data_IF_690931058325
#
_entry.id   IF_690931058325
#
_cell.length_a   1.000
_cell.length_b   1.000
_cell.length_c   1.000
_cell.angle_alpha   90.00
_cell.angle_beta   90.00
_cell.angle_gamma   90.00
#
_symmetry.space_group_name_H-M   'P 1'
#
loop_
_entity.id
_entity.type
_entity.pdbx_description
1 polymer ?
#
# COMPACT_ATOMS: atom_id res chain seq x y z
N UNK A 1 -17.74 10.79 -12.22
CA UNK A 1 -19.00 10.63 -11.78
C UNK A 1 -18.98 11.77 -11.91
N UNK A 2 -20.08 12.73 -12.46
CA UNK A 2 -20.49 13.95 -13.00
C UNK A 2 -21.09 15.37 -11.64
N UNK A 3 -21.08 14.59 -10.07
CA UNK A 3 -21.35 15.16 -9.26
C UNK A 3 -20.38 16.16 -8.72
N UNK A 4 -20.72 17.96 -8.39
CA UNK A 4 -19.54 18.47 -8.14
C UNK A 4 -19.14 18.16 -6.87
N UNK A 5 -20.24 17.59 -5.78
CA UNK A 5 -19.55 17.58 -4.78
C UNK A 5 -19.28 16.32 -4.36
N UNK A 6 -18.37 15.61 -3.67
CA UNK A 6 -17.64 14.32 -3.01
C UNK A 6 -18.00 14.08 -1.49
N UNK A 7 -18.55 13.34 -1.00
CA UNK A 7 -18.15 12.87 0.33
C UNK A 7 -17.03 11.80 0.59
N UNK A 8 -15.92 11.75 1.09
CA UNK A 8 -14.79 10.64 1.60
C UNK A 8 -14.94 10.36 3.24
N UNK A 9 -15.59 9.14 3.18
CA UNK A 9 -15.49 8.35 4.51
C UNK A 9 -14.30 7.62 4.41
N UNK A 10 -12.86 8.05 5.08
CA UNK A 10 -11.40 7.93 5.11
C UNK A 10 -10.97 8.56 5.70
N UNK A 11 -9.87 8.01 5.40
CA UNK A 11 -8.33 9.15 6.56
C UNK A 11 -7.90 10.04 5.49
N UNK A 12 -7.52 11.14 6.01
CA UNK A 12 -7.12 12.87 5.70
C UNK A 12 -6.81 12.36 4.30
N UNK A 13 -5.30 11.70 3.83
CA UNK A 13 -5.12 11.30 2.59
C UNK A 13 -5.48 10.96 0.92
N UNK A 14 -6.97 10.48 1.82
CA UNK A 14 -7.92 9.88 0.72
C UNK A 14 -8.68 11.51 0.23
N UNK A 15 -8.91 12.24 0.96
CA UNK A 15 -9.87 13.58 0.27
C UNK A 15 -8.99 14.18 -0.08
N UNK A 16 -7.61 14.30 -0.02
CA UNK A 16 -6.49 15.15 -0.49
C UNK A 16 -6.47 14.51 -1.75
N UNK A 17 -6.09 13.41 -2.45
CA UNK A 17 -5.92 12.16 -3.20
C UNK A 17 -7.28 12.91 -3.81
N UNK A 18 -8.43 12.76 -3.89
CA UNK A 18 -9.66 13.15 -4.32
C UNK A 18 -10.03 14.28 -5.03
N UNK A 19 -9.19 15.48 -3.96
CA UNK A 19 -9.20 16.58 -4.49
C UNK A 19 -8.09 17.07 -5.23
N UNK A 20 -7.01 16.54 -5.41
CA UNK A 20 -5.83 16.60 -6.48
C UNK A 20 -6.41 15.97 -8.04
N UNK A 21 -7.15 14.67 -7.79
CA UNK A 21 -7.58 14.06 -9.04
C UNK A 21 -8.91 15.25 -9.35
N UNK A 22 -9.88 15.55 -8.61
CA UNK A 22 -11.08 16.73 -9.22
C UNK A 22 -10.68 17.58 -8.48
N UNK A 23 -9.62 18.97 -8.99
CA UNK A 23 -9.92 19.75 -8.44
C UNK A 23 -11.22 20.94 -8.70
N UNK A 24 -11.98 20.47 -9.45
CA UNK A 24 -12.65 21.29 -9.76
C UNK A 24 -14.22 21.27 -8.74
N UNK A 25 -14.09 19.86 -8.14
CA UNK A 25 -15.09 19.35 -7.34
C UNK A 25 -14.91 20.15 -5.92
N UNK A 26 -15.93 19.85 -4.76
CA UNK A 26 -15.71 20.18 -3.31
C UNK A 26 -15.77 18.87 -2.40
N UNK A 27 -14.93 18.39 -2.25
CA UNK A 27 -14.48 17.49 -0.95
C UNK A 27 -14.83 17.51 0.31
N UNK A 28 -15.35 16.95 0.43
CA UNK A 28 -16.27 17.14 2.10
C UNK A 28 -15.41 15.69 2.93
N UNK A 29 -14.89 15.67 4.12
CA UNK A 29 -14.89 14.57 4.93
C UNK A 29 -15.50 14.69 6.33
N UNK A 30 -15.73 13.51 6.87
CA UNK A 30 -16.14 13.59 7.93
C UNK A 30 -15.79 14.24 9.29
N UNK A 31 -14.11 13.74 9.05
CA UNK A 31 -13.35 13.37 10.12
C UNK A 31 -11.99 14.04 9.40
N UNK A 32 -11.62 15.41 10.00
CA UNK A 32 -9.80 15.54 9.04
C UNK A 32 -8.87 14.78 9.76
N UNK A 33 -9.16 15.27 11.19
CA UNK A 33 -8.09 14.30 12.15
C UNK A 33 -7.69 12.78 11.88
N UNK A 34 -9.05 12.45 11.04
CA UNK A 34 -8.70 10.90 10.45
C UNK A 34 -7.25 10.53 9.72
N UNK A 35 -5.90 10.15 10.43
CA UNK A 35 -4.74 10.12 9.61
C UNK A 35 -4.41 8.34 9.47
N UNK A 36 -3.40 8.21 9.21
CA UNK A 36 -3.05 6.57 8.88
C UNK A 36 -1.26 6.92 9.47
N UNK A 37 -0.99 5.88 9.89
CA UNK A 37 0.09 5.89 10.59
C UNK A 37 1.47 5.94 9.25
N UNK A 38 1.06 5.15 7.65
CA UNK A 38 2.09 6.02 7.06
C UNK A 38 2.20 7.50 6.99
N UNK A 39 1.37 8.11 6.29
CA UNK A 39 1.20 9.29 6.21
C UNK A 39 1.82 9.79 7.54
N UNK A 40 1.16 9.43 8.84
CA UNK A 40 2.25 10.54 10.20
C UNK A 40 3.38 9.90 10.58
N UNK A 41 3.98 8.69 9.62
CA UNK A 41 5.61 8.49 9.75
C UNK A 41 6.27 9.06 8.30
N UNK A 42 5.96 9.99 7.54
CA UNK A 42 6.14 10.57 6.71
C UNK A 42 6.21 12.14 6.43
N UNK A 43 6.48 12.80 7.29
CA UNK A 43 6.42 14.04 7.88
C UNK A 43 6.75 15.09 6.73
N UNK A 44 6.29 15.60 6.01
CA UNK A 44 6.41 16.52 4.97
C UNK A 44 7.92 16.98 4.45
N UNK A 45 8.54 17.84 5.66
CA UNK A 45 9.85 18.95 5.98
C UNK A 45 10.86 17.57 6.28
N UNK A 46 10.60 16.34 6.73
CA UNK A 46 11.73 15.58 6.65
C UNK A 46 11.85 14.81 5.18
N UNK A 47 10.51 14.33 5.19
CA UNK A 47 10.55 13.89 3.35
C UNK A 47 11.50 14.83 2.14
N UNK A 48 11.08 16.21 2.43
CA UNK A 48 11.63 17.20 1.40
C UNK A 48 13.35 16.99 1.72
N UNK A 49 13.75 17.22 3.00
CA UNK A 49 15.61 16.93 3.27
C UNK A 49 15.55 15.71 2.77
N UNK A 50 14.93 14.71 2.86
CA UNK A 50 15.52 13.33 2.02
C UNK A 50 15.39 13.16 0.70
N UNK A 51 14.76 13.89 0.20
CA UNK A 51 14.32 14.09 -1.43
C UNK A 51 15.75 14.84 -1.67
N UNK A 52 16.07 16.10 -0.96
CA UNK A 52 17.10 17.37 -0.83
C UNK A 52 18.47 16.17 -1.52
N UNK A 53 18.67 15.24 0.20
CA UNK A 53 20.02 14.27 -0.09
C UNK A 53 20.23 13.49 -1.20
N UNK A 54 19.15 13.29 -2.09
CA UNK A 54 19.08 12.22 -3.07
C UNK A 54 18.84 12.94 -4.73
N UNK A 55 19.39 14.30 -4.55
CA UNK A 55 18.96 14.87 -6.19
C UNK A 55 19.03 13.88 -7.24
N UNK A 56 19.62 13.05 -7.62
CA UNK A 56 19.79 11.88 -8.44
C UNK A 56 18.52 10.87 -8.99
N UNK A 57 17.95 10.92 -8.03
CA UNK A 57 16.41 9.87 -7.93
C UNK A 57 15.27 10.44 -8.38
N UNK A 58 14.17 9.79 -8.88
CA UNK A 58 13.11 10.05 -9.17
C UNK A 58 12.31 9.57 -8.10
N UNK A 59 11.65 10.25 -7.57
CA UNK A 59 10.83 10.22 -6.25
C UNK A 59 9.38 9.49 -6.55
N UNK A 60 9.52 8.62 -5.85
CA UNK A 60 7.87 7.65 -5.95
C UNK A 60 7.34 7.45 -4.86
N UNK A 61 6.09 7.96 -4.40
CA UNK A 61 5.52 7.90 -3.19
C UNK A 61 4.47 7.24 -3.47
N UNK A 62 3.90 6.64 -2.66
CA UNK A 62 2.67 5.51 -2.58
C UNK A 62 1.66 6.76 -2.01
N UNK A 63 0.27 6.05 -2.54
CA UNK A 63 -0.98 7.26 -2.16
C UNK A 63 -0.80 7.57 -0.56
N UNK A 64 -0.46 6.63 -0.19
CA UNK A 64 -1.03 6.68 1.50
C UNK A 64 0.72 7.74 2.15
N UNK A 65 0.22 9.24 1.54
CA UNK A 65 1.11 10.09 2.09
C UNK A 65 0.00 11.55 2.05
N UNK A 66 0.53 12.39 2.61
CA UNK A 66 -0.03 14.48 2.35
C UNK A 66 0.19 14.23 1.16
N UNK A 67 -0.61 15.36 0.90
CA UNK A 67 -0.79 16.12 -0.41
C UNK A 67 1.04 17.00 -0.63
N UNK A 68 1.41 17.41 0.82
CA UNK A 68 2.29 18.35 0.99
C UNK A 68 3.45 17.07 0.36
N UNK A 69 3.60 15.60 1.06
CA UNK A 69 4.32 14.82 0.68
C UNK A 69 4.45 14.47 -0.92
N UNK A 70 2.94 14.44 -1.84
CA UNK A 70 2.67 14.05 -3.12
C UNK A 70 3.38 15.41 -3.84
N UNK A 71 3.34 16.84 -3.72
CA UNK A 71 3.59 17.56 -4.65
C UNK A 71 5.16 17.66 -4.60
N UNK A 72 5.85 17.06 -4.08
CA UNK A 72 7.38 16.74 -4.27
C UNK A 72 7.84 15.62 -4.92
N UNK A 73 6.88 14.43 -5.33
CA UNK A 73 7.09 13.36 -5.84
C UNK A 73 6.66 13.68 -7.34
N UNK A 74 7.78 13.01 -8.01
CA UNK A 74 7.86 12.70 -9.64
C UNK A 74 6.40 11.77 -10.21
N UNK A 75 6.14 10.79 -9.30
CA UNK A 75 5.32 9.84 -9.36
C UNK A 75 4.17 9.46 -7.98
N UNK A 76 3.29 9.59 -8.49
CA UNK A 76 2.04 8.87 -7.38
C UNK A 76 1.45 7.41 -7.45
N UNK A 77 1.46 6.74 -6.84
CA UNK A 77 1.23 5.19 -7.10
C UNK A 77 0.06 4.61 -6.33
N UNK A 78 -0.61 3.59 -6.56
CA UNK A 78 -1.17 2.62 -5.17
C UNK A 78 -0.47 1.34 -5.94
N UNK A 79 -0.62 0.27 -4.60
CA UNK A 79 0.03 -0.64 -4.78
C UNK A 79 -0.73 -1.78 -6.54
N UNK A 80 -1.40 -1.50 -6.84
CA UNK A 80 -2.36 -1.95 -7.97
C UNK A 80 -1.05 -1.55 -8.75
N UNK A 81 -0.49 -0.72 -9.03
CA UNK A 81 0.45 -0.22 -10.78
C UNK A 81 1.60 -0.02 -9.97
N UNK A 82 2.11 0.60 -8.71
CA UNK A 82 3.48 0.19 -8.37
C UNK A 82 4.59 -0.39 -8.93
N UNK A 83 4.32 -1.84 -9.08
CA UNK A 83 5.15 -2.79 -9.73
C UNK A 83 5.42 -2.20 -10.71
N UNK A 84 4.88 -2.03 -12.04
CA UNK A 84 4.60 -1.95 -13.22
C UNK A 84 5.60 -0.60 -13.57
N UNK A 85 4.88 0.42 -12.69
CA UNK A 85 5.42 1.81 -12.97
C UNK A 85 6.96 1.82 -12.28
N UNK A 86 7.57 0.94 -11.22
CA UNK A 86 9.04 1.25 -10.66
C UNK A 86 9.87 0.12 -11.70
N UNK A 87 9.32 -1.02 -12.39
CA UNK A 87 9.80 -1.86 -13.30
C UNK A 87 10.39 -1.04 -14.61
N UNK A 88 9.25 -0.04 -15.36
CA UNK A 88 9.54 0.88 -16.35
C UNK A 88 10.62 1.67 -16.23
N UNK A 89 10.57 2.64 -14.65
CA UNK A 89 11.57 3.06 -14.22
C UNK A 89 12.84 2.63 -14.49
N UNK A 90 13.07 1.41 -13.94
CA UNK A 90 14.08 0.81 -13.71
C UNK A 90 14.76 0.55 -15.35
N UNK A 91 14.00 0.12 -16.16
CA UNK A 91 13.82 -0.60 -17.79
C UNK A 91 15.08 0.82 -18.33
N UNK A 92 14.50 2.10 -17.58
CA UNK A 92 14.70 3.97 -18.37
C UNK A 92 15.62 3.64 -17.68
N UNK A 93 16.93 3.08 -16.84
CA UNK A 93 17.60 3.53 -15.81
C UNK A 93 17.92 4.44 -14.94
N UNK A 94 16.54 4.91 -14.30
CA UNK A 94 16.47 5.68 -13.21
C UNK A 94 16.74 5.13 -12.06
N UNK A 95 17.38 5.44 -11.07
CA UNK A 95 17.55 5.37 -9.76
C UNK A 95 16.09 6.13 -8.99
N UNK A 96 16.14 5.37 -7.78
CA UNK A 96 14.24 5.56 -7.30
C UNK A 96 14.74 5.84 -5.74
N UNK A 97 13.89 7.26 -5.05
CA UNK A 97 13.43 7.44 -3.88
C UNK A 97 12.13 6.96 -3.79
N UNK A 98 11.66 6.11 -2.80
CA UNK A 98 10.67 5.49 -2.36
C UNK A 98 10.28 5.91 -1.12
N UNK A 99 8.60 6.16 -0.74
CA UNK A 99 8.60 6.56 0.38
C UNK A 99 6.92 5.91 0.09
N UNK A 100 5.70 5.58 1.21
CA UNK A 100 6.06 6.04 2.64
C UNK A 100 6.59 4.62 3.09
N UNK A 101 6.36 3.68 2.72
CA UNK A 101 5.98 2.19 3.30
C UNK A 101 7.66 1.19 2.73
N UNK A 102 8.22 1.22 3.79
CA UNK A 102 9.66 0.25 3.59
C UNK A 102 9.20 -1.03 3.29
N UNK A 103 7.89 -1.68 3.65
CA UNK A 103 8.04 -3.22 3.29
C UNK A 103 7.42 -3.40 2.04
N UNK A 104 6.36 -2.46 1.38
CA UNK A 104 6.06 -2.23 -0.12
C UNK A 104 7.14 -1.98 -1.02
N UNK A 105 8.40 -1.12 -0.57
CA UNK A 105 9.40 -0.98 -0.94
C UNK A 105 10.32 -1.74 -1.33
N UNK A 106 10.62 -2.47 -0.35
CA UNK A 106 11.24 -4.13 -0.35
C UNK A 106 10.38 -4.89 -1.29
N UNK A 107 9.68 -4.99 -1.07
CA UNK A 107 9.16 -6.04 -1.90
C UNK A 107 9.20 -5.79 -3.43
N UNK A 108 8.74 -4.36 -4.14
CA UNK A 108 8.90 -4.42 -5.35
C UNK A 108 10.46 -4.12 -5.72
N UNK A 109 10.95 -3.53 -4.64
CA UNK A 109 12.29 -3.69 -5.06
C UNK A 109 13.37 -5.19 -5.44
N UNK A 110 13.03 -5.81 -4.64
CA UNK A 110 12.83 -7.39 -4.95
C UNK A 110 12.78 -8.24 -6.24
N UNK A 111 11.30 -8.02 -6.22
CA UNK A 111 10.45 -8.08 -7.51
C UNK A 111 11.05 -7.29 -9.14
N UNK A 112 11.91 -6.36 -8.94
CA UNK A 112 12.03 -5.41 -9.94
C UNK A 112 13.61 -5.53 -10.43
N UNK A 113 14.55 -5.81 -9.24
CA UNK A 113 16.06 -5.30 -9.40
C UNK A 113 16.59 -4.05 -9.56
N UNK A 114 15.24 -3.17 -8.90
CA UNK A 114 15.47 -1.72 -9.31
C UNK A 114 16.42 -0.86 -8.49
N UNK A 115 16.99 0.41 -8.38
CA UNK A 115 18.01 0.94 -7.13
C UNK A 115 17.27 1.85 -6.91
N UNK A 116 16.77 1.40 -5.63
CA UNK A 116 16.01 2.27 -4.60
C UNK A 116 16.68 2.38 -3.44
N UNK A 117 16.16 3.32 -3.11
CA UNK A 117 16.21 4.28 -1.19
C UNK A 117 14.93 4.28 -0.81
N UNK A 118 14.62 3.12 0.46
CA UNK A 118 13.86 3.23 0.95
C UNK A 118 13.28 4.45 2.12
N UNK A 119 11.98 5.12 2.18
CA UNK A 119 12.39 5.92 3.63
C UNK A 119 11.61 5.00 4.67
N UNK A 120 12.37 5.07 5.79
CA UNK A 120 12.37 4.22 6.31
C UNK A 120 10.48 4.40 7.84
N UNK A 121 9.55 4.07 6.89
CA UNK A 121 8.46 3.76 7.51
C UNK A 121 7.73 2.69 7.63
N UNK A 122 6.61 2.34 8.08
CA UNK A 122 5.83 1.00 8.07
C UNK A 122 4.34 1.54 8.46
N UNK A 123 3.50 0.59 7.59
CA UNK A 123 2.22 0.99 8.40
C UNK A 123 1.89 -0.36 9.16
N UNK A 124 1.62 0.37 10.93
CA UNK A 124 1.70 -0.15 12.17
C UNK A 124 0.64 -1.65 12.26
N UNK A 125 -0.18 -1.22 11.61
CA UNK A 125 -1.06 -2.40 11.18
C UNK A 125 -0.50 -3.77 10.68
N UNK A 126 0.10 -3.68 9.39
CA UNK A 126 1.04 -4.65 8.89
C UNK A 126 2.35 -4.92 9.57
N UNK A 127 2.63 -4.09 10.27
CA UNK A 127 3.97 -4.24 10.52
C UNK A 127 3.71 -5.24 12.10
N UNK A 128 2.49 -5.35 12.70
CA UNK A 128 2.42 -5.87 14.06
C UNK A 128 2.41 -8.02 13.60
N UNK A 129 2.13 -8.00 12.26
CA UNK A 129 2.23 -9.60 11.76
C UNK A 129 3.44 -10.12 11.97
N UNK A 130 3.57 -11.34 12.67
CA UNK A 130 4.61 -11.92 12.83
C UNK A 130 4.52 -13.27 12.04
N UNK A 131 6.02 -13.60 11.31
CA UNK A 131 6.09 -14.81 10.63
C UNK A 131 5.95 -16.36 11.80
N UNK A 132 6.25 -15.78 12.75
CA UNK A 132 6.13 -17.31 13.57
C UNK A 132 4.93 -17.56 14.25
N UNK A 133 4.15 -16.58 14.44
CA UNK A 133 2.31 -16.88 14.73
C UNK A 133 1.84 -17.19 13.04
N UNK A 134 2.15 -16.72 11.85
CA UNK A 134 1.70 -17.46 10.83
C UNK A 134 2.03 -18.70 10.41
N UNK A 135 3.22 -19.11 11.17
CA UNK A 135 3.89 -20.48 10.97
C UNK A 135 2.53 -21.69 11.64
N UNK A 136 2.63 -21.23 12.90
CA UNK A 136 1.66 -21.81 13.68
C UNK A 136 0.55 -22.08 13.19
N UNK A 137 -0.20 -20.80 12.70
CA UNK A 137 -1.52 -21.03 12.00
C UNK A 137 -1.36 -21.97 10.86
N UNK A 138 -0.41 -21.86 10.16
CA UNK A 138 -0.10 -22.75 8.83
C UNK A 138 -0.34 -24.38 9.43
N UNK A 139 0.88 -24.50 10.22
CA UNK A 139 0.84 -26.10 10.60
C UNK A 139 -0.92 -26.32 11.52
N UNK A 140 -1.79 -25.72 12.36
CA UNK A 140 -2.60 -26.29 12.25
C UNK A 140 -4.08 -26.04 11.23
N UNK A 141 -3.62 -25.25 10.24
CA UNK A 141 -4.74 -25.24 9.00
C UNK A 141 -3.80 -25.19 7.75
N UNK A 142 -3.35 -26.86 7.58
CA UNK A 142 -2.50 -26.89 6.78
C UNK A 142 -2.99 -27.27 5.14
N UNK A 143 -4.56 -27.12 4.73
CA UNK A 143 -4.84 -26.99 3.43
C UNK A 143 -5.37 -25.26 3.68
N UNK A 144 -5.16 -24.28 4.13
CA UNK A 144 -5.27 -22.85 4.40
C UNK A 144 -4.58 -21.93 3.77
N UNK A 145 -5.48 -21.60 2.59
CA UNK A 145 -4.13 -20.24 1.66
C UNK A 145 -3.90 -19.43 2.61
N UNK A 146 -3.03 -18.80 2.61
CA UNK A 146 -2.61 -17.53 3.18
C UNK A 146 -2.24 -16.51 2.01
N UNK A 147 -3.03 -15.18 2.52
CA UNK A 147 -3.19 -14.36 1.40
C UNK A 147 -2.55 -13.28 2.39
N UNK A 148 -1.28 -12.54 1.57
CA UNK A 148 -0.57 -11.00 2.57
C UNK A 148 -0.52 -9.85 1.40
N UNK A 149 -0.81 -9.04 1.96
CA UNK A 149 -0.42 -7.88 1.64
C UNK A 149 1.08 -7.69 1.99
N UNK A 150 1.48 -7.10 0.73
CA UNK A 150 3.14 -6.38 0.95
C UNK A 150 3.53 -5.37 1.18
N UNK A 151 3.04 -4.24 1.80
CA UNK A 151 3.21 -4.29 3.09
C UNK A 151 3.39 -4.76 4.43
N UNK A 152 3.06 -5.74 4.87
CA UNK A 152 3.96 -6.76 5.71
C UNK A 152 5.32 -6.99 5.47
N UNK A 153 6.04 -7.51 6.97
CA UNK A 153 7.38 -7.94 6.89
C UNK A 153 7.81 -8.65 6.12
N UNK A 154 9.03 -8.91 5.56
CA UNK A 154 9.18 -10.12 4.87
C UNK A 154 9.02 -11.11 4.99
N UNK A 155 9.25 -11.50 6.46
CA UNK A 155 9.06 -13.21 7.19
C UNK A 155 7.96 -13.44 6.65
N UNK A 156 6.43 -12.22 6.85
CA UNK A 156 5.23 -12.81 6.90
C UNK A 156 4.27 -12.65 4.90
N UNK A 157 5.07 -11.93 4.41
CA UNK A 157 5.02 -12.02 2.88
C UNK A 157 5.72 -13.31 2.05
N UNK A 158 6.79 -13.81 2.54
CA UNK A 158 7.35 -15.37 2.27
C UNK A 158 6.90 -16.12 2.36
N UNK A 159 5.87 -16.23 3.27
CA UNK A 159 5.41 -17.56 4.10
C UNK A 159 3.96 -17.26 3.39
N UNK A 160 3.47 -16.22 2.60
CA UNK A 160 2.32 -16.15 1.58
C UNK A 160 2.21 -17.14 -0.01
N UNK A 161 1.35 -17.37 0.11
CA UNK A 161 0.37 -18.54 -0.73
C UNK A 161 0.10 -17.45 -2.03
N UNK A 162 -0.61 -15.96 -1.76
CA UNK A 162 -1.18 -15.28 -2.86
C UNK A 162 -0.70 -13.77 -1.80
N UNK A 163 0.03 -12.87 -2.84
CA UNK A 163 0.00 -11.91 -2.57
C UNK A 163 -0.52 -10.53 -3.06
N UNK A 164 -1.22 -10.18 -2.18
CA UNK A 164 -2.57 -8.90 -3.15
C UNK A 164 -1.66 -7.50 -3.43
N UNK A 165 -0.84 -7.94 -4.01
CA UNK A 165 -0.26 -6.93 -4.87
C UNK A 165 -1.31 -6.34 -6.35
N UNK A 166 -1.98 -6.76 -6.56
CA UNK A 166 -2.75 -7.28 -7.81
C UNK A 166 -4.29 -7.20 -7.83
N UNK A 167 -5.03 -6.56 -7.94
CA UNK A 167 -6.40 -6.49 -8.44
C UNK A 167 -6.56 -7.67 -9.47
N UNK A 168 -6.03 -7.09 -10.61
CA UNK A 168 -6.13 -8.15 -11.79
C UNK A 168 -6.12 -9.53 -11.72
N UNK A 169 -4.52 -9.83 -10.85
CA UNK A 169 -3.99 -11.15 -10.56
C UNK A 169 -4.59 -11.99 -9.69
N UNK A 170 -5.28 -11.35 -8.91
CA UNK A 170 -6.26 -12.19 -7.95
C UNK A 170 -7.72 -12.73 -8.41
N UNK A 171 -8.40 -12.30 -9.65
CA UNK A 171 -9.12 -12.66 -10.49
C UNK A 171 -8.66 -13.75 -11.09
N UNK A 172 -7.51 -13.68 -11.94
CA UNK A 172 -7.40 -14.88 -12.82
C UNK A 172 -6.20 -15.86 -11.60
N UNK A 173 -5.89 -15.78 -10.80
CA UNK A 173 -5.45 -16.39 -9.46
C UNK A 173 -6.73 -17.57 -9.13
N UNK A 174 -7.67 -16.83 -8.88
CA UNK A 174 -8.71 -17.24 -8.08
C UNK A 174 -9.68 -18.39 -9.15
N UNK A 175 -9.76 -17.58 -10.25
CA UNK A 175 -10.70 -18.13 -11.24
C UNK A 175 -10.29 -19.65 -11.32
N UNK A 176 -9.00 -20.11 -11.17
CA UNK A 176 -8.44 -21.57 -10.97
C UNK A 176 -9.02 -22.00 -10.06
N UNK A 177 -9.31 -21.72 -8.98
CA UNK A 177 -9.85 -22.32 -7.82
C UNK A 177 -11.51 -22.22 -8.04
N UNK A 178 -12.35 -23.65 -7.92
CA UNK A 178 -13.98 -23.46 -8.21
C UNK A 178 -14.03 -23.03 -6.56
N UNK A 179 -14.24 -22.06 -6.21
CA UNK A 179 -15.35 -21.57 -5.56
C UNK A 179 -16.46 -21.44 -5.23
N UNK A 180 -17.16 -23.22 -5.21
CA UNK A 180 -18.23 -23.14 -5.62
C UNK A 180 -19.34 -21.89 -5.35
N UNK A 181 -20.24 -22.00 -6.62
CA UNK A 181 -21.08 -20.66 -6.71
C UNK A 181 -21.46 -19.94 -5.92
N UNK A 182 -21.25 -19.55 -4.69
CA UNK A 182 -21.45 -18.58 -3.36
C UNK A 182 -21.14 -17.32 -3.58
N UNK A 183 -21.64 -16.63 -3.78
CA UNK A 183 -21.05 -14.67 -3.68
C UNK A 183 -20.43 -14.53 -2.54
N UNK A 184 -19.14 -14.54 -2.23
CA UNK A 184 -19.29 -14.14 -0.78
C UNK A 184 -19.51 -12.44 -0.52
N UNK A 185 -20.75 -12.71 0.15
CA UNK A 185 -21.42 -11.63 0.59
C UNK A 185 -20.84 -11.05 2.19
N UNK A 186 -20.19 -9.94 1.65
CA UNK A 186 -19.54 -8.82 2.53
C UNK A 186 -19.88 -9.32 4.49
N UNK A 187 -20.88 -10.41 4.55
CA UNK A 187 -21.77 -10.26 6.00
C UNK A 187 -21.06 -11.44 6.99
N UNK A 188 -19.67 -12.15 6.83
CA UNK A 188 -19.14 -12.53 7.46
C UNK A 188 -17.94 -12.67 7.98
N UNK A 189 -17.22 -11.19 8.10
CA UNK A 189 -15.99 -11.22 8.95
C UNK A 189 -16.43 -10.75 10.19
N UNK A 190 -16.50 -12.41 11.40
CA UNK A 190 -16.67 -11.66 12.35
C UNK A 190 -15.00 -11.53 13.02
N UNK A 191 -14.34 -10.90 13.34
CA UNK A 191 -13.15 -10.27 14.06
C UNK A 191 -13.50 -10.73 15.28
N UNK A 192 -13.21 -11.93 15.95
CA UNK A 192 -13.46 -12.35 17.38
C UNK A 192 -12.15 -11.22 17.91
N UNK A 193 -12.45 -9.97 18.59
CA UNK A 193 -12.22 -9.20 19.61
C UNK A 193 -11.81 -10.62 20.83
N UNK A 194 -10.30 -11.18 20.94
CA UNK A 194 -10.36 -11.04 22.36
C UNK A 194 -10.06 -10.62 23.40
N UNK A 195 -10.97 -10.03 24.15
CA UNK A 195 -10.88 -9.23 25.03
C UNK A 195 -9.78 -9.58 26.68
N UNK A 196 -8.74 -8.22 26.78
CA UNK A 196 -7.86 -8.39 27.99
C UNK A 196 -8.31 -8.95 29.06
#
# INVERSE_FOLDING_TARGET
HPAKNLIVAGVRFMGETSKILSPNKRVFMPDLEATCSLDLGCPSNDFHMFCDAHPDRTVVVYANTSAAVKARADWMVTSSCALAIIYQLHLSGKKILWAPDKHLGNYIQQQTGADMILWDGACIVHDEFKAVELEILKAAHPNAMVLVHPESPQGVVDLADVRLDYEVDLHARLAGFDLGAEPIGLAGLQVHHRGA
#
